data_IF_069531691508
#
_entry.id   IF_069531691508
#
_cell.length_a   1.000
_cell.length_b   1.000
_cell.length_c   1.000
_cell.angle_alpha   90.00
_cell.angle_beta   90.00
_cell.angle_gamma   90.00
#
_symmetry.space_group_name_H-M   'P 1'
#
loop_
_entity.id
_entity.type
_entity.pdbx_description
1 polymer ?
#
# COMPACT_ATOMS: atom_id res chain seq x y z
N UNK A 1 -14.82 -1.79 12.53
CA UNK A 1 -14.90 -1.00 11.74
C UNK A 1 -15.05 -0.66 10.32
N UNK A 2 -16.04 0.78 10.29
CA UNK A 2 -15.91 0.77 8.65
C UNK A 2 -14.61 1.72 8.30
N UNK A 3 -13.71 1.20 6.80
CA UNK A 3 -12.56 1.57 6.25
C UNK A 3 -13.06 3.24 6.53
N UNK A 4 -12.04 4.32 6.43
CA UNK A 4 -12.12 5.20 6.52
C UNK A 4 -11.79 5.60 5.12
N UNK A 5 -13.41 6.53 4.97
CA UNK A 5 -13.45 7.20 3.75
C UNK A 5 -12.50 8.18 3.24
N UNK A 6 -11.71 8.81 3.86
CA UNK A 6 -10.36 9.85 3.29
C UNK A 6 -9.28 8.29 2.94
N UNK A 7 -9.42 7.65 3.29
CA UNK A 7 -8.12 6.10 3.02
C UNK A 7 -8.81 5.74 1.61
N UNK A 8 -10.00 5.43 1.34
CA UNK A 8 -10.45 4.88 -0.02
C UNK A 8 -10.45 5.77 -0.75
N UNK A 9 -10.97 7.11 -0.61
CA UNK A 9 -11.06 8.01 -1.86
C UNK A 9 -9.02 8.38 -2.05
N UNK A 10 -8.14 8.39 -1.17
CA UNK A 10 -7.18 7.89 -1.35
C UNK A 10 -6.48 7.11 -2.54
N UNK A 11 -6.95 6.51 -2.31
CA UNK A 11 -6.63 4.48 -3.14
C UNK A 11 -6.94 4.92 -4.61
N UNK A 12 -8.70 5.36 -4.54
CA UNK A 12 -9.14 5.59 -5.90
C UNK A 12 -8.42 6.44 -6.44
N UNK A 13 -8.11 7.60 -6.05
CA UNK A 13 -7.62 8.89 -6.55
C UNK A 13 -5.50 7.79 -6.83
N UNK A 14 -4.95 7.33 -6.03
CA UNK A 14 -3.74 6.68 -6.30
C UNK A 14 -4.10 5.81 -7.40
N UNK A 15 -4.72 4.98 -7.74
CA UNK A 15 -4.82 4.00 -8.54
C UNK A 15 -5.43 4.61 -10.28
N UNK A 16 -6.78 5.49 -9.78
CA UNK A 16 -7.08 5.96 -10.92
C UNK A 16 -6.43 6.97 -11.66
N UNK A 17 -5.13 7.72 -10.97
CA UNK A 17 -4.01 8.32 -11.73
C UNK A 17 -3.20 7.35 -11.97
N UNK A 18 -2.62 6.78 -11.20
CA UNK A 18 -1.27 5.48 -11.85
C UNK A 18 -2.13 4.75 -13.01
N UNK A 19 -3.34 4.31 -13.52
CA UNK A 19 -3.56 3.69 -14.53
C UNK A 19 -3.83 4.18 -15.79
N UNK A 20 -4.17 5.64 -15.64
CA UNK A 20 -3.68 7.11 -16.89
C UNK A 20 -2.25 7.15 -16.88
N UNK A 21 -1.45 7.14 -15.88
CA UNK A 21 0.16 7.31 -16.60
C UNK A 21 0.57 5.94 -16.98
N UNK A 22 0.02 5.12 -16.74
CA UNK A 22 0.33 3.62 -17.64
C UNK A 22 -0.12 4.11 -18.77
N UNK A 23 -1.18 4.24 -19.23
CA UNK A 23 -1.43 4.35 -20.70
C UNK A 23 -0.89 5.39 -21.52
N UNK A 24 -0.17 6.22 -21.24
CA UNK A 24 1.03 7.29 -21.79
C UNK A 24 1.60 6.27 -22.23
N UNK A 25 2.46 6.90 -23.60
CA UNK A 25 3.39 6.34 -24.65
C UNK A 25 5.17 6.62 -23.66
N UNK A 26 5.19 7.68 -22.68
CA UNK A 26 6.72 7.40 -22.05
C UNK A 26 6.85 6.69 -20.96
N UNK A 27 7.91 6.21 -21.06
CA UNK A 27 8.36 5.08 -20.07
C UNK A 27 8.32 5.73 -19.31
N UNK A 28 8.73 6.92 -18.76
CA UNK A 28 9.08 6.97 -17.18
C UNK A 28 7.56 7.66 -16.60
N UNK A 29 6.53 8.25 -17.50
CA UNK A 29 4.93 8.22 -17.17
C UNK A 29 4.78 6.60 -16.59
N UNK A 30 4.77 5.82 -17.18
CA UNK A 30 4.49 4.44 -17.47
C UNK A 30 5.08 3.82 -15.63
N UNK A 31 6.54 4.27 -15.89
CA UNK A 31 7.05 4.07 -14.68
C UNK A 31 6.54 4.72 -13.06
N UNK A 32 6.11 6.18 -13.16
CA UNK A 32 5.55 6.78 -11.97
C UNK A 32 3.93 6.16 -12.43
N UNK A 33 3.37 5.90 -13.16
CA UNK A 33 1.98 5.14 -12.71
C UNK A 33 2.20 3.83 -12.18
N UNK A 34 2.87 2.87 -12.86
CA UNK A 34 3.18 1.96 -12.04
C UNK A 34 3.54 1.89 -10.31
N UNK A 35 4.81 2.76 -10.03
CA UNK A 35 4.53 3.21 -8.80
C UNK A 35 3.53 3.60 -7.76
N UNK A 36 2.75 4.65 -8.57
CA UNK A 36 1.46 4.94 -7.97
C UNK A 36 0.19 3.94 -7.87
N UNK A 37 0.09 3.08 -8.49
CA UNK A 37 -0.92 2.01 -8.25
C UNK A 37 -0.61 1.28 -7.44
N UNK A 38 1.03 0.47 -7.35
CA UNK A 38 1.49 -0.16 -6.17
C UNK A 38 1.57 0.83 -4.37
N UNK A 39 1.34 1.95 -4.21
CA UNK A 39 1.39 2.63 -3.27
C UNK A 39 -0.54 2.74 -3.15
N UNK A 40 -1.21 2.52 -3.68
CA UNK A 40 -2.54 2.56 -3.60
C UNK A 40 -2.79 1.60 -3.03
N UNK A 41 -2.48 -0.28 -3.60
CA UNK A 41 -2.63 -1.13 -3.42
C UNK A 41 -1.67 -1.10 -2.18
N UNK A 42 -1.08 -0.80 -1.55
CA UNK A 42 -0.21 -0.76 -0.28
C UNK A 42 -1.02 -0.58 0.73
N UNK A 43 -1.23 0.90 0.44
CA UNK A 43 -2.89 1.14 1.43
C UNK A 43 -3.82 0.18 1.55
N UNK A 44 -4.40 -0.07 0.63
CA UNK A 44 -5.32 -1.10 0.97
C UNK A 44 -4.82 -2.26 1.50
N UNK A 45 -4.03 -2.82 0.90
CA UNK A 45 -3.71 -4.17 2.07
C UNK A 45 -3.21 -3.41 3.83
N UNK A 46 -2.95 -2.22 4.12
CA UNK A 46 -2.63 -2.14 5.66
C UNK A 46 -4.15 -1.63 5.80
N UNK A 47 -4.97 -1.64 5.22
CA UNK A 47 -6.46 -1.17 5.42
C UNK A 47 -7.23 -2.29 5.66
N UNK A 48 -6.92 -3.71 4.91
CA UNK A 48 -7.44 -5.11 5.32
C UNK A 48 -7.05 -5.95 6.52
N UNK A 49 -5.99 -5.14 6.97
CA UNK A 49 -5.78 -5.60 8.93
C UNK A 49 -6.78 -4.70 9.77
N UNK A 50 -7.39 -4.18 9.53
CA UNK A 50 -8.69 -3.66 10.29
C UNK A 50 -8.45 -2.77 11.46
N UNK A 51 -8.35 -2.74 12.59
CA UNK A 51 -8.05 -1.76 13.71
C UNK A 51 -6.77 -1.10 13.66
N UNK A 52 -6.45 -0.09 13.61
CA UNK A 52 -5.16 0.84 14.31
C UNK A 52 -4.97 -0.05 15.64
N UNK A 53 -4.02 -0.84 15.77
CA UNK A 53 -3.25 -1.08 17.50
C UNK A 53 -1.77 -1.09 17.49
N UNK A 54 -1.92 -1.31 18.59
CA UNK A 54 0.06 -1.17 18.86
C UNK A 54 0.63 -1.79 18.02
N UNK A 55 1.94 -1.11 17.63
CA UNK A 55 3.08 -2.35 16.65
C UNK A 55 3.00 -3.81 17.09
N UNK A 56 3.01 -4.52 16.42
CA UNK A 56 3.11 -6.05 16.74
C UNK A 56 4.39 -6.55 17.07
N UNK A 57 5.02 -6.01 18.14
CA UNK A 57 6.29 -6.10 18.46
C UNK A 57 5.98 -6.74 20.17
N UNK A 58 6.55 -8.24 20.16
CA UNK A 58 6.36 -9.15 21.92
C UNK A 58 7.19 -8.24 22.97
N UNK A 59 6.34 -7.76 24.03
CA UNK A 59 6.62 -7.54 25.11
C UNK A 59 6.43 -5.97 25.06
N UNK A 60 6.33 -5.22 23.86
CA UNK A 60 5.60 -3.65 24.02
C UNK A 60 4.58 -3.22 24.21
N UNK A 61 3.27 -4.46 24.44
CA UNK A 61 2.04 -3.93 24.23
C UNK A 61 1.46 -5.65 24.51
N UNK A 62 -0.12 -5.54 25.00
CA UNK A 62 -0.95 -6.63 24.92
C UNK A 62 -1.37 -7.70 23.33
N UNK A 63 -0.91 -8.49 23.76
CA UNK A 63 -1.59 -9.40 22.00
C UNK A 63 -2.95 -9.21 21.74
N UNK A 64 -3.77 -8.64 22.86
CA UNK A 64 -5.39 -7.88 22.12
C UNK A 64 -5.19 -6.57 21.69
N UNK A 65 -3.95 -5.86 21.66
CA UNK A 65 -3.83 -4.39 21.52
C UNK A 65 -3.11 -4.73 19.92
N UNK A 66 -2.60 -5.15 19.62
CA UNK A 66 -1.18 -4.99 18.79
C UNK A 66 -1.96 -5.38 17.35
N UNK A 67 -2.36 -4.37 16.19
CA UNK A 67 -2.30 -4.75 15.13
C UNK A 67 -2.33 -6.01 14.21
N UNK A 68 -2.54 -5.76 13.24
CA UNK A 68 -2.41 -7.69 12.47
C UNK A 68 -1.11 -7.20 12.17
N UNK A 69 -0.43 -8.40 11.95
CA UNK A 69 1.11 -8.50 11.52
C UNK A 69 1.03 -8.51 9.99
N UNK A 70 0.05 -9.89 9.99
CA UNK A 70 0.01 -10.76 8.38
C UNK A 70 0.05 -9.16 7.32
N UNK A 71 -0.26 -8.57 7.14
CA UNK A 71 -0.58 -7.20 6.33
C UNK A 71 0.38 -6.25 6.29
N UNK A 72 1.13 -5.88 7.14
CA UNK A 72 2.36 -5.15 7.86
C UNK A 72 3.07 -6.25 6.40
N UNK A 73 3.56 -7.08 7.27
CA UNK A 73 4.76 -8.21 6.19
C UNK A 73 3.98 -8.21 5.01
N UNK A 74 3.05 -8.47 4.14
CA UNK A 74 2.51 -8.71 3.15
C UNK A 74 2.72 -6.78 2.23
N UNK A 75 3.09 -5.90 2.82
CA UNK A 75 2.88 -4.45 2.68
C UNK A 75 4.55 -4.51 2.55
N UNK A 76 5.29 -4.93 3.60
CA UNK A 76 7.16 -5.08 3.39
C UNK A 76 7.31 -5.17 1.81
N UNK A 77 6.73 -6.81 1.77
CA UNK A 77 7.32 -7.58 0.41
C UNK A 77 6.66 -7.04 -0.67
N UNK A 78 5.66 -6.28 -0.60
CA UNK A 78 5.22 -5.51 -1.97
C UNK A 78 6.21 -4.28 -2.02
N UNK A 79 6.36 -3.99 -1.03
CA UNK A 79 7.49 -2.41 -1.44
C UNK A 79 8.88 -2.85 -2.06
N UNK A 80 9.12 -4.25 -1.59
CA UNK A 80 10.55 -4.57 -2.08
C UNK A 80 10.61 -4.82 -3.48
N UNK A 81 9.53 -6.00 -4.27
CA UNK A 81 9.01 -5.92 -5.23
C UNK A 81 8.97 -4.64 -6.34
N UNK A 82 8.45 -3.65 -5.24
CA UNK A 82 8.02 -2.22 -6.78
C UNK A 82 9.34 -1.96 -6.92
N UNK A 83 9.76 -1.53 -5.98
CA UNK A 83 11.38 -0.80 -5.83
C UNK A 83 12.37 -1.76 -6.76
N UNK A 84 12.25 -3.06 -6.92
CA UNK A 84 13.02 -3.79 -8.16
C UNK A 84 12.42 -3.52 -9.37
N UNK A 85 11.24 -3.60 -9.44
CA UNK A 85 10.46 -3.03 -10.96
C UNK A 85 10.83 -1.58 -11.24
N UNK A 86 10.40 -0.81 -10.35
CA UNK A 86 10.84 0.53 -10.48
C UNK A 86 12.51 1.10 -10.92
N UNK A 87 13.39 0.20 -10.75
CA UNK A 87 15.01 0.21 -10.74
C UNK A 87 15.29 -0.09 -12.06
N UNK A 88 14.44 -1.39 -12.29
CA UNK A 88 14.79 -2.41 -13.67
C UNK A 88 14.51 -1.14 -15.24
N UNK A 89 13.10 -0.44 -14.93
CA UNK A 89 12.50 -0.20 -15.89
C UNK A 89 13.30 1.21 -16.20
#
# INVERSE_FOLDING_TARGET
MAPSLALLILVGVLVGTGVVLVLERSLSRIVIGASLITYGVNVLLLMSGGRAGAPPILGQSEVSEMADPLPQAMVLTAIVIGLALTAFM
#
